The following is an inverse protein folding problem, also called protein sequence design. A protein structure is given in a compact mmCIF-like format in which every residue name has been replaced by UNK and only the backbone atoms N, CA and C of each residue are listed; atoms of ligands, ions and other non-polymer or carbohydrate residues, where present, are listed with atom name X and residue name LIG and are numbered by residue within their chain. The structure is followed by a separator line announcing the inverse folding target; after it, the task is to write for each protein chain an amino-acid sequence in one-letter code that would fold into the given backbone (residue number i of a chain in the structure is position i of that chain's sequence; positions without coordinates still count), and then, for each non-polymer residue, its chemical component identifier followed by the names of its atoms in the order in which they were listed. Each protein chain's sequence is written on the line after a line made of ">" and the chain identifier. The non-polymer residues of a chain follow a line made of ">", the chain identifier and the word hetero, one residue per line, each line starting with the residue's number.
data_IF_013824775447
#
_entry.id   IF_013824775447
#
_cell.length_a   1.000
_cell.length_b   1.000
_cell.length_c   1.000
_cell.angle_alpha   90.00
_cell.angle_beta   90.00
_cell.angle_gamma   90.00
#
_symmetry.space_group_name_H-M   'P 1'
#
loop_
_entity.id
_entity.type
_entity.pdbx_description
1 polymer ?
#
# COMPACT_ATOMS: atom_id res chain seq x y z
N UNK A 1 -40.61 -21.40 26.81
CA UNK A 1 -39.31 -21.13 27.99
C UNK A 1 -38.35 -22.12 27.77
N UNK A 2 -36.76 -21.62 27.05
CA UNK A 2 -35.57 -22.85 26.52
C UNK A 2 -34.60 -21.51 26.69
N UNK A 3 -34.72 -21.11 27.88
CA UNK A 3 -33.37 -20.01 28.42
C UNK A 3 -32.35 -21.09 28.44
N UNK A 4 -31.29 -21.04 27.19
CA UNK A 4 -29.82 -22.10 27.01
C UNK A 4 -28.76 -20.71 27.02
N UNK A 5 -28.60 -21.23 28.32
CA UNK A 5 -27.14 -20.18 28.97
C UNK A 5 -26.19 -20.94 28.64
N UNK A 6 -25.81 -20.54 27.39
CA UNK A 6 -24.36 -20.44 26.60
C UNK A 6 -23.07 -20.56 27.88
N UNK A 7 -22.87 -21.09 28.06
CA UNK A 7 -21.82 -21.24 29.15
C UNK A 7 -20.14 -21.01 28.00
N UNK A 8 -19.81 -19.78 27.92
CA UNK A 8 -18.65 -19.24 27.44
C UNK A 8 -17.36 -20.50 28.00
N UNK A 9 -16.99 -21.43 27.69
CA UNK A 9 -15.83 -22.02 28.58
C UNK A 9 -14.34 -21.15 28.40
N UNK A 10 -13.48 -21.09 29.47
CA UNK A 10 -12.40 -20.22 29.24
C UNK A 10 -11.48 -20.54 28.39
N UNK A 11 -10.82 -20.11 27.67
CA UNK A 11 -9.94 -20.75 26.38
C UNK A 11 -8.81 -21.08 27.40
N UNK A 12 -8.67 -22.54 27.15
CA UNK A 12 -7.40 -23.12 27.71
C UNK A 12 -6.66 -23.52 26.79
N UNK A 13 -5.13 -22.52 26.59
CA UNK A 13 -3.98 -22.69 26.18
C UNK A 13 -3.47 -23.39 25.75
N UNK A 14 -3.94 -24.95 25.21
CA UNK A 14 -2.94 -26.21 24.76
C UNK A 14 -1.91 -25.85 23.85
N UNK A 15 -0.88 -25.84 24.97
CA UNK A 15 0.68 -26.43 24.48
C UNK A 15 1.11 -25.59 24.38
N UNK A 16 1.97 -24.91 25.47
CA UNK A 16 3.34 -24.17 25.48
C UNK A 16 3.72 -24.80 26.76
N UNK A 17 4.05 -25.66 26.78
CA UNK A 17 4.54 -26.60 27.99
C UNK A 17 6.17 -27.32 27.21
N UNK A 18 6.45 -26.97 26.08
CA UNK A 18 7.71 -27.49 25.62
C UNK A 18 8.73 -26.62 24.75
N UNK A 19 8.86 -25.20 25.53
CA UNK A 19 9.37 -24.31 25.07
C UNK A 19 11.03 -23.95 25.88
N UNK A 20 11.61 -25.67 25.95
CA UNK A 20 13.37 -25.91 25.90
C UNK A 20 13.66 -25.51 24.70
N UNK A 21 13.66 -25.04 23.53
CA UNK A 21 14.27 -24.57 22.47
C UNK A 21 14.61 -22.98 23.09
N UNK A 22 15.73 -23.27 23.45
CA UNK A 22 16.77 -22.17 24.25
C UNK A 22 16.90 -21.01 22.24
N UNK A 23 16.48 -19.58 22.14
CA UNK A 23 16.04 -18.79 21.25
C UNK A 23 18.34 -19.25 21.07
N UNK A 24 18.11 -19.47 19.58
CA UNK A 24 19.77 -19.42 19.01
C UNK A 24 19.34 -18.10 19.25
N UNK A 25 20.60 -17.40 20.05
CA UNK A 25 21.50 -16.23 20.18
C UNK A 25 21.84 -16.02 18.66
N UNK A 26 20.90 -15.19 17.86
CA UNK A 26 20.99 -14.98 16.81
C UNK A 26 21.94 -13.78 16.62
N UNK A 27 23.50 -14.00 16.02
CA UNK A 27 24.41 -13.07 16.17
C UNK A 27 23.98 -12.00 15.57
N UNK A 28 24.10 -10.88 15.77
CA UNK A 28 23.89 -9.70 15.58
C UNK A 28 23.80 -9.24 14.57
N UNK A 29 23.42 -8.91 13.23
CA UNK A 29 23.94 -9.10 12.17
C UNK A 29 24.38 -7.54 11.81
N UNK A 30 25.00 -6.79 10.68
CA UNK A 30 25.71 -5.71 10.39
C UNK A 30 24.26 -4.49 10.15
N UNK A 31 22.96 -5.78 9.91
CA UNK A 31 21.79 -4.62 9.51
C UNK A 31 21.33 -4.19 10.91
N UNK A 32 21.35 -4.91 12.41
CA UNK A 32 20.33 -4.73 13.73
C UNK A 32 20.84 -3.29 13.98
N UNK A 33 22.28 -2.54 13.23
CA UNK A 33 22.39 -0.98 13.87
C UNK A 33 21.52 -0.25 13.17
N UNK A 34 21.29 0.76 14.26
CA UNK A 34 20.33 2.01 14.12
C UNK A 34 20.57 2.42 13.04
N UNK A 35 21.51 2.87 12.77
CA UNK A 35 22.06 3.73 11.84
C UNK A 35 22.16 3.34 10.43
N UNK A 36 22.48 2.32 10.12
CA UNK A 36 22.31 1.21 9.23
C UNK A 36 21.06 0.91 8.29
N UNK A 37 19.75 0.91 9.10
CA UNK A 37 18.72 0.28 8.62
C UNK A 37 18.16 2.32 8.52
N UNK A 38 18.65 3.10 9.51
CA UNK A 38 17.72 4.52 8.89
C UNK A 38 18.59 4.98 7.70
N UNK A 39 19.66 4.46 7.29
CA UNK A 39 20.61 4.77 5.88
C UNK A 39 19.50 3.67 4.73
N UNK A 40 19.53 2.30 5.32
CA UNK A 40 18.36 1.70 4.16
C UNK A 40 17.30 2.45 4.05
N UNK A 41 16.66 2.81 5.10
CA UNK A 41 15.32 3.20 4.93
C UNK A 41 15.62 4.44 3.90
N UNK A 42 16.46 4.96 4.22
CA UNK A 42 16.25 6.50 3.30
C UNK A 42 17.10 6.35 1.86
N UNK A 43 17.92 5.29 1.62
CA UNK A 43 17.67 4.45 0.45
C UNK A 43 16.81 3.68 -0.10
N UNK A 44 16.00 3.43 0.36
CA UNK A 44 15.09 2.68 -0.30
C UNK A 44 13.53 3.69 -0.97
N UNK A 45 13.59 4.84 0.41
CA UNK A 45 12.90 6.45 0.31
C UNK A 45 13.39 6.70 -1.37
N UNK A 46 14.54 6.83 -1.42
CA UNK A 46 15.19 7.25 -2.37
C UNK A 46 15.12 6.75 -4.26
N UNK A 47 14.87 5.27 -3.74
CA UNK A 47 14.93 4.31 -4.98
C UNK A 47 13.35 4.35 -5.48
N UNK A 48 12.71 4.37 -4.59
CA UNK A 48 10.75 4.59 -4.38
C UNK A 48 10.55 5.26 -4.85
N UNK A 49 11.00 7.07 -4.75
CA UNK A 49 11.10 7.93 -5.74
C UNK A 49 11.73 8.25 -7.03
N UNK A 50 12.39 7.08 -7.35
CA UNK A 50 13.55 7.54 -8.67
C UNK A 50 12.37 6.09 -9.64
N UNK A 51 11.74 5.31 -8.84
CA UNK A 51 10.42 4.29 -9.43
C UNK A 51 9.37 5.31 -10.04
N UNK A 52 8.96 6.18 -9.13
CA UNK A 52 7.99 7.70 -9.08
C UNK A 52 8.25 8.43 -10.47
N UNK A 53 9.45 9.06 -9.91
CA UNK A 53 9.81 9.71 -11.27
C UNK A 53 9.96 9.19 -12.72
N UNK A 54 10.59 8.04 -12.74
CA UNK A 54 10.44 7.26 -13.96
C UNK A 54 9.06 6.56 -14.58
N UNK A 55 8.15 6.44 -13.41
CA UNK A 55 6.83 5.84 -14.24
C UNK A 55 6.08 7.02 -14.80
N UNK A 56 6.02 8.57 -14.18
CA UNK A 56 6.18 9.70 -14.85
C UNK A 56 6.51 9.81 -15.96
N UNK A 57 7.94 9.62 -15.94
CA UNK A 57 8.78 10.01 -17.52
C UNK A 57 8.31 9.14 -18.70
N UNK A 58 8.00 7.60 -18.41
CA UNK A 58 7.42 6.46 -19.21
C UNK A 58 6.66 7.09 -19.36
N UNK A 59 5.30 7.29 -19.10
CA UNK A 59 3.71 7.74 -19.61
C UNK A 59 4.14 8.75 -19.85
N UNK A 60 4.95 9.86 -20.23
CA UNK A 60 5.19 11.00 -20.99
C UNK A 60 5.61 10.90 -22.08
N UNK A 61 6.44 9.59 -22.13
CA UNK A 61 7.17 9.32 -23.61
C UNK A 61 6.32 8.38 -24.67
N UNK A 62 5.36 7.81 -23.58
CA UNK A 62 4.14 7.08 -24.71
C UNK A 62 3.45 7.83 -25.65
N UNK A 63 3.29 8.70 -24.91
CA UNK A 63 2.64 10.52 -26.03
C UNK A 63 1.99 10.35 -25.02
N UNK A 64 0.38 11.47 -25.37
CA UNK A 64 -0.42 12.34 -25.30
C UNK A 64 -1.78 11.34 -25.19
N UNK A 65 -1.66 10.53 -26.75
CA UNK A 65 -2.98 9.77 -27.09
C UNK A 65 -3.61 8.73 -26.05
N UNK A 66 -2.13 8.13 -25.51
CA UNK A 66 -2.61 6.96 -24.74
C UNK A 66 -3.43 7.45 -23.42
N UNK A 67 -2.37 8.77 -22.69
CA UNK A 67 -2.71 9.05 -21.79
C UNK A 67 -4.34 9.40 -21.49
N UNK A 68 -4.37 10.44 -22.51
CA UNK A 68 -5.63 10.54 -22.51
C UNK A 68 -7.12 9.52 -22.30
N UNK A 69 -6.53 8.93 -23.56
CA UNK A 69 -7.07 7.36 -23.74
C UNK A 69 -7.67 6.62 -22.46
N UNK A 70 -6.73 6.24 -21.37
CA UNK A 70 -6.50 5.89 -20.17
C UNK A 70 -7.38 7.28 -19.14
N UNK A 71 -6.92 7.85 -18.98
CA UNK A 71 -7.74 9.40 -18.06
C UNK A 71 -9.28 9.43 -18.73
N UNK A 72 -9.39 9.45 -19.90
CA UNK A 72 -11.00 9.23 -20.07
C UNK A 72 -11.77 8.28 -19.80
N UNK A 73 -10.80 7.08 -19.87
CA UNK A 73 -11.60 5.49 -19.48
C UNK A 73 -11.79 5.66 -17.81
N UNK A 74 -10.73 6.47 -16.78
CA UNK A 74 -10.99 6.29 -15.67
C UNK A 74 -11.86 7.33 -15.32
N UNK A 75 -12.10 8.66 -16.16
CA UNK A 75 -13.22 9.52 -16.09
C UNK A 75 -14.27 8.76 -15.22
N UNK A 76 -14.75 7.34 -15.79
CA UNK A 76 -15.93 7.02 -14.95
C UNK A 76 -15.42 6.42 -13.99
N UNK A 77 -16.19 6.82 -12.38
CA UNK A 77 -15.55 6.18 -11.11
C UNK A 77 -16.09 4.88 -11.31
N UNK A 78 -16.72 3.94 -11.73
CA UNK A 78 -17.34 2.87 -12.14
C UNK A 78 -15.89 1.67 -12.66
N UNK A 79 -15.20 2.20 -13.55
CA UNK A 79 -14.36 2.11 -14.53
C UNK A 79 -13.00 2.31 -13.59
N UNK A 80 -12.81 3.46 -13.09
CA UNK A 80 -11.61 3.71 -12.28
C UNK A 80 -11.60 2.57 -10.90
N UNK A 81 -12.61 2.29 -10.57
CA UNK A 81 -12.66 1.37 -9.19
C UNK A 81 -12.29 0.06 -9.90
N UNK A 82 -12.38 -0.45 -10.89
CA UNK A 82 -12.54 -1.55 -11.54
C UNK A 82 -10.87 -1.43 -11.97
N UNK A 83 -10.21 -0.62 -12.41
CA UNK A 83 -8.82 -0.34 -12.45
C UNK A 83 -7.97 -0.67 -11.38
N UNK A 84 -8.67 0.04 -10.33
CA UNK A 84 -8.41 -0.36 -8.75
C UNK A 84 -8.15 -1.23 -8.06
N UNK A 85 -9.19 -2.14 -8.64
CA UNK A 85 -9.12 -3.64 -8.40
C UNK A 85 -8.35 -4.94 -8.64
N UNK A 86 -8.69 -4.45 -10.52
CA UNK A 86 -7.47 -5.48 -11.08
C UNK A 86 -6.13 -5.31 -10.59
N UNK A 87 -5.69 -4.13 -10.85
CA UNK A 87 -4.31 -3.60 -10.45
C UNK A 87 -4.08 -4.13 -8.99
N UNK A 88 -4.55 -3.79 -7.91
CA UNK A 88 -4.64 -4.54 -6.77
C UNK A 88 -4.35 -6.10 -6.48
N UNK A 89 -5.57 -6.77 -7.31
CA UNK A 89 -6.13 -8.05 -7.33
C UNK A 89 -4.26 -8.95 -8.12
N UNK A 90 -3.71 -8.15 -9.27
CA UNK A 90 -2.57 -8.98 -10.10
C UNK A 90 -0.94 -8.48 -9.28
N UNK A 91 -0.93 -7.39 -8.50
CA UNK A 91 0.00 -6.91 -7.71
C UNK A 91 -0.06 -7.82 -6.22
N UNK A 92 -0.86 -8.02 -5.71
CA UNK A 92 -1.08 -8.47 -4.30
C UNK A 92 -0.94 -7.91 -3.73
N UNK A 93 -0.89 -6.15 -3.75
CA UNK A 93 -0.21 -5.34 -3.10
C UNK A 93 -1.08 -4.11 -2.80
N UNK A 94 -2.35 -3.62 -2.06
CA UNK A 94 -3.22 -2.63 -2.12
C UNK A 94 -1.85 -0.65 -1.93
N UNK A 95 -1.05 -1.37 -1.06
CA UNK A 95 0.08 -0.47 -0.92
C UNK A 95 0.60 0.00 -2.48
N UNK A 96 1.50 -0.66 -3.07
CA UNK A 96 1.92 -1.02 -3.99
C UNK A 96 1.26 -0.02 -5.59
N UNK A 97 -0.37 -0.89 -5.18
CA UNK A 97 -1.15 -0.01 -6.35
C UNK A 97 -1.49 1.26 -6.02
N UNK A 98 -1.96 1.41 -4.26
CA UNK A 98 -1.80 3.04 -3.78
C UNK A 98 -0.86 4.16 -4.58
N UNK A 99 0.59 3.75 -4.21
CA UNK A 99 1.72 4.22 -4.30
C UNK A 99 1.55 4.72 -5.76
N UNK A 100 1.38 3.17 -6.58
CA UNK A 100 1.45 3.89 -8.12
C UNK A 100 0.90 5.19 -8.48
N UNK A 101 -0.53 4.48 -7.91
CA UNK A 101 -2.13 5.58 -8.06
C UNK A 101 -1.11 7.16 -7.88
N UNK A 102 -0.76 7.20 -6.42
CA UNK A 102 -0.66 8.74 -5.86
C UNK A 102 0.87 8.97 -6.72
N UNK A 103 2.04 8.51 -7.31
CA UNK A 103 2.86 8.85 -8.34
C UNK A 103 2.31 9.46 -9.35
N UNK A 104 1.31 9.11 -10.31
CA UNK A 104 0.86 9.38 -11.37
C UNK A 104 -0.50 10.35 -10.45
N UNK A 105 -0.66 10.68 -9.67
CA UNK A 105 -1.21 12.51 -9.36
C UNK A 105 -0.37 13.22 -8.81
N UNK A 106 0.83 12.89 -8.36
CA UNK A 106 2.03 13.77 -8.27
C UNK A 106 2.92 13.93 -9.56
N UNK A 107 2.97 13.46 -10.53
CA UNK A 107 3.79 13.19 -12.05
C UNK A 107 3.60 14.89 -12.08
N UNK A 108 4.89 14.88 -12.39
CA UNK A 108 5.55 16.60 -12.98
C UNK A 108 4.92 17.00 -14.71
N UNK A 109 4.85 15.58 -15.25
CA UNK A 109 3.72 16.08 -16.47
C UNK A 109 2.82 15.28 -16.44
N UNK A 110 1.26 16.11 -17.09
CA UNK A 110 0.19 14.96 -17.14
C UNK A 110 -0.12 14.32 -15.99
N UNK A 111 -0.17 14.75 -14.27
CA UNK A 111 -0.94 13.85 -13.58
C UNK A 111 -1.98 13.89 -13.86
N UNK A 112 -2.79 12.35 -13.10
CA UNK A 112 -3.74 11.67 -13.34
C UNK A 112 -4.56 12.91 -12.21
N UNK A 113 -6.09 13.34 -12.66
CA UNK A 113 -6.48 14.62 -12.00
C UNK A 113 -7.17 13.45 -10.64
N UNK A 114 -7.24 14.58 -9.71
CA UNK A 114 -7.51 13.37 -8.43
C UNK A 114 -8.89 12.83 -8.39
N UNK A 115 -9.48 13.13 -9.05
CA UNK A 115 -10.97 12.81 -9.31
C UNK A 115 -11.31 11.23 -9.82
N UNK A 116 -10.24 10.96 -10.71
CA UNK A 116 -10.23 9.94 -11.22
C UNK A 116 -8.97 8.62 -10.22
N UNK A 117 -8.50 9.48 -9.54
CA UNK A 117 -7.65 8.72 -8.51
C UNK A 117 -8.76 7.90 -7.37
N UNK A 118 -8.88 8.71 -6.89
CA UNK A 118 -10.10 8.41 -5.76
C UNK A 118 -10.95 7.08 -5.78
N UNK A 119 -11.55 6.84 -6.89
CA UNK A 119 -12.25 5.40 -7.13
C UNK A 119 -11.27 4.64 -6.98
N UNK A 120 -10.29 4.94 -8.05
CA UNK A 120 -8.78 3.49 -8.31
C UNK A 120 -8.56 3.51 -6.70
N UNK A 121 -8.24 4.21 -6.07
CA UNK A 121 -7.88 3.41 -4.43
C UNK A 121 -9.11 3.19 -3.83
N UNK A 122 -10.21 3.40 -3.68
CA UNK A 122 -11.22 2.98 -3.41
C UNK A 122 -11.13 1.07 -3.97
N UNK A 123 -11.04 0.93 -5.20
CA UNK A 123 -11.21 -0.20 -6.05
C UNK A 123 -9.64 -1.32 -5.62
N UNK A 124 -8.28 -0.31 -5.15
CA UNK A 124 -7.33 -0.73 -4.77
C UNK A 124 -7.21 -1.52 -3.53
N UNK A 125 -8.45 -0.75 -2.35
CA UNK A 125 -8.53 -1.36 -1.13
C UNK A 125 -9.66 -2.86 -1.25
N UNK A 126 -10.90 -2.85 -2.15
CA UNK A 126 -11.63 -3.77 -2.70
C UNK A 126 -10.15 -4.66 -3.05
N UNK A 127 -9.64 -4.69 -4.27
CA UNK A 127 -8.52 -5.86 -4.51
C UNK A 127 -7.83 -6.25 -3.01
N UNK A 128 -7.27 -6.15 -2.28
CA UNK A 128 -6.70 -6.73 -1.10
C UNK A 128 -7.44 -7.33 -0.75
N UNK A 129 -8.65 -7.57 -0.40
CA UNK A 129 -10.14 -8.26 0.37
C UNK A 129 -10.10 -10.29 -0.98
N UNK A 130 -9.11 -9.85 -1.98
CA UNK A 130 -9.08 -10.75 -2.94
C UNK A 130 -8.44 -11.59 -2.53
N UNK A 131 -6.93 -11.29 -2.05
CA UNK A 131 -6.12 -11.91 -0.99
C UNK A 131 -5.93 -12.77 -0.03
N UNK A 132 -7.04 -12.11 0.65
CA UNK A 132 -7.10 -12.93 2.29
C UNK A 132 -8.47 -13.50 1.82
N UNK A 133 -9.45 -13.59 1.22
CA UNK A 133 -9.98 -14.91 0.38
C UNK A 133 -9.26 -15.97 -0.20
N UNK A 134 -8.57 -15.68 -0.56
CA UNK A 134 -7.78 -16.69 -1.04
C UNK A 134 -7.01 -17.54 -0.76
N UNK A 135 -6.41 -16.98 0.59
CA UNK A 135 -5.14 -16.50 1.51
C UNK A 135 -5.92 -17.77 2.71
N UNK A 136 -7.22 -17.34 2.85
CA UNK A 136 -8.73 -18.27 3.84
C UNK A 136 -8.61 -19.74 3.20
N UNK A 137 -8.80 -19.65 2.18
CA UNK A 137 -9.16 -21.32 1.66
C UNK A 137 -8.11 -22.05 1.20
N UNK A 138 -6.51 -21.72 1.17
CA UNK A 138 -5.78 -22.41 1.69
C UNK A 138 -5.88 -23.32 2.86
N UNK A 139 -6.91 -23.00 3.80
CA UNK A 139 -6.77 -23.78 5.07
C UNK A 139 -8.19 -24.49 5.15
N UNK A 140 -8.58 -24.43 4.05
CA UNK A 140 -9.91 -25.54 3.83
C UNK A 140 -9.63 -27.27 3.95
N UNK A 141 -8.68 -27.72 4.25
CA UNK A 141 -8.39 -28.80 5.10
C UNK A 141 -8.57 -28.91 6.38
N UNK A 142 -8.51 -27.94 7.01
CA UNK A 142 -8.92 -27.90 8.79
C UNK A 142 -9.74 -26.89 8.57
N UNK A 143 -10.57 -27.69 8.86
CA UNK A 143 -12.41 -27.23 9.39
C UNK A 143 -12.60 -26.23 10.42
N UNK A 144 -11.72 -26.18 11.38
CA UNK A 144 -11.52 -25.11 12.32
C UNK A 144 -10.67 -23.89 12.26
N UNK A 145 -9.39 -24.14 11.58
CA UNK A 145 -8.85 -22.99 10.79
C UNK A 145 -9.21 -22.28 9.66
N UNK A 146 -10.13 -22.33 8.80
CA UNK A 146 -10.27 -22.15 7.55
C UNK A 146 -11.70 -21.38 8.04
N UNK A 147 -12.48 -21.95 9.10
CA UNK A 147 -13.71 -21.23 9.54
C UNK A 147 -13.65 -19.66 10.34
N UNK A 148 -12.60 -19.83 11.15
CA UNK A 148 -12.12 -18.65 11.77
C UNK A 148 -11.43 -17.79 10.47
N UNK A 149 -10.46 -18.23 9.73
CA UNK A 149 -9.73 -17.11 8.61
C UNK A 149 -10.64 -16.87 7.58
N UNK A 150 -11.77 -17.35 7.17
CA UNK A 150 -12.82 -17.40 6.52
C UNK A 150 -13.24 -16.24 6.95
N UNK A 151 -14.07 -16.51 8.61
CA UNK A 151 -14.88 -15.60 9.12
C UNK A 151 -14.05 -14.11 9.03
N UNK A 152 -12.79 -14.12 9.45
CA UNK A 152 -11.85 -12.87 9.08
C UNK A 152 -12.03 -12.18 8.07
N UNK A 153 -11.31 -12.70 6.90
CA UNK A 153 -11.68 -12.59 5.24
C UNK A 153 -12.94 -11.91 5.25
N UNK A 154 -13.98 -12.36 4.90
CA UNK A 154 -15.47 -11.70 5.04
C UNK A 154 -15.83 -10.67 5.55
N UNK A 155 -15.47 -10.38 6.81
CA UNK A 155 -15.76 -9.53 7.68
C UNK A 155 -15.10 -8.27 6.82
N UNK A 156 -13.66 -8.65 6.33
CA UNK A 156 -12.76 -7.57 6.13
C UNK A 156 -13.59 -7.09 4.77
N UNK A 157 -13.67 -7.92 3.37
CA UNK A 157 -14.31 -8.09 2.69
C UNK A 157 -15.90 -6.94 2.61
N UNK A 158 -16.74 -7.47 3.53
CA UNK A 158 -17.88 -6.79 3.71
C UNK A 158 -17.88 -5.36 3.93
N UNK A 159 -16.50 -4.98 4.98
CA UNK A 159 -16.37 -3.74 5.22
C UNK A 159 -15.36 -2.93 4.26
N UNK A 160 -14.84 -3.19 3.25
CA UNK A 160 -14.43 -2.73 2.16
C UNK A 160 -15.39 -2.32 0.88
N UNK A 161 -16.52 -3.68 0.97
CA UNK A 161 -17.67 -3.23 0.41
C UNK A 161 -18.40 -2.45 0.38
N UNK A 162 -19.20 -2.22 1.82
CA UNK A 162 -19.80 -0.98 2.49
C UNK A 162 -19.39 0.22 2.81
N UNK A 163 -17.63 -0.08 2.67
CA UNK A 163 -17.18 1.93 2.44
C UNK A 163 -17.71 2.31 1.13
N UNK A 164 -17.59 1.47 0.39
CA UNK A 164 -17.32 2.00 -1.63
C UNK A 164 -18.77 2.12 -1.92
N UNK A 165 -19.29 1.53 -0.93
CA UNK A 165 -20.78 0.97 -1.47
C UNK A 165 -21.66 2.78 -0.82
N UNK A 166 -20.73 3.23 -0.08
CA UNK A 166 -21.50 4.69 1.06
C UNK A 166 -20.68 5.59 0.07
N UNK A 167 -19.02 5.48 0.51
CA UNK A 167 -18.35 6.88 -0.15
C UNK A 167 -18.50 6.93 -1.47
N UNK A 168 -18.25 6.04 -2.56
CA UNK A 168 -18.62 6.28 -3.86
C UNK A 168 -19.33 7.04 -4.52
N UNK A 169 -21.23 6.77 -4.27
CA UNK A 169 -22.00 7.21 -4.31
C UNK A 169 -21.87 9.19 -3.30
N UNK A 170 -21.39 9.12 -2.72
CA UNK A 170 -21.51 10.51 -2.10
C UNK A 170 -20.22 11.29 -2.54
N UNK A 171 -19.17 10.29 -3.16
CA UNK A 171 -17.86 10.89 -3.65
C UNK A 171 -18.72 11.85 -4.81
N UNK A 172 -19.30 10.85 -5.95
CA UNK A 172 -19.99 10.96 -7.29
C UNK A 172 -21.08 12.20 -7.24
N UNK A 173 -21.67 12.67 -5.75
CA UNK A 173 -22.78 13.50 -5.49
C UNK A 173 -21.86 14.54 -5.27
N UNK A 174 -21.28 14.68 -4.12
CA UNK A 174 -20.59 16.11 -3.63
C UNK A 174 -19.15 16.42 -3.63
N UNK A 175 -18.23 15.62 -4.16
CA UNK A 175 -16.84 15.75 -4.55
C UNK A 175 -15.85 15.57 -2.65
N UNK A 176 -16.61 14.71 -1.78
CA UNK A 176 -16.63 15.31 -0.26
C UNK A 176 -14.98 15.02 -0.30
N UNK A 177 -14.47 14.06 -0.54
CA UNK A 177 -13.14 13.15 -0.11
C UNK A 177 -12.23 14.05 -1.54
N UNK A 178 -12.43 14.39 -2.76
CA UNK A 178 -11.49 15.32 -3.47
C UNK A 178 -11.55 16.59 -3.03
N UNK A 179 -12.94 16.86 -2.10
CA UNK A 179 -12.48 18.52 -1.77
C UNK A 179 -11.92 18.86 -0.22
N UNK A 180 -11.88 17.58 0.64
CA UNK A 180 -11.20 17.42 1.88
C UNK A 180 -9.57 17.22 1.30
N UNK A 181 -9.31 16.52 0.54
CA UNK A 181 -7.89 16.26 -0.02
C UNK A 181 -7.15 17.50 -0.62
N UNK A 182 -8.17 18.24 -1.38
CA UNK A 182 -7.66 19.52 -1.88
C UNK A 182 -7.78 20.41 -0.61
N UNK A 183 -8.42 20.72 0.25
CA UNK A 183 -8.15 20.89 1.36
C UNK A 183 -7.17 20.95 2.74
N UNK A 184 -7.17 19.72 2.81
CA UNK A 184 -6.08 19.40 3.47
C UNK A 184 -4.58 19.50 2.13
N UNK A 185 -4.48 19.43 1.28
CA UNK A 185 -3.31 19.58 0.49
C UNK A 185 -3.00 21.17 0.50
N UNK A 186 -4.04 22.04 0.79
CA UNK A 186 -3.68 23.49 0.70
C UNK A 186 -3.51 24.07 2.30
N UNK A 187 -3.85 23.09 3.00
CA UNK A 187 -3.42 23.63 4.56
C UNK A 187 -2.04 23.92 4.43
N UNK A 188 -1.15 22.24 4.41
CA UNK A 188 0.03 21.52 4.06
C UNK A 188 1.01 22.00 3.26
N UNK A 189 0.50 23.00 1.68
CA UNK A 189 1.29 23.88 1.09
C UNK A 189 1.28 25.22 1.33
N UNK A 190 0.24 25.85 2.07
CA UNK A 190 0.82 27.02 3.14
C UNK A 190 1.85 27.33 3.94
N UNK A 191 2.15 26.02 4.51
CA UNK A 191 3.50 26.38 5.26
C UNK A 191 4.74 25.60 4.71
N UNK A 192 4.47 25.45 3.23
CA UNK A 192 6.08 25.32 2.51
C UNK A 192 6.35 26.12 1.33
N UNK A 193 5.38 27.03 1.13
CA UNK A 193 5.58 27.37 -0.39
C UNK A 193 6.37 28.59 -0.48
N UNK A 194 7.87 27.27 -0.34
CA UNK A 194 9.37 28.53 -0.99
C UNK A 194 9.18 27.21 -2.27
N UNK A 195 9.82 28.15 -3.48
CA UNK A 195 9.99 27.40 -4.79
C UNK A 195 11.56 26.61 -4.73
N UNK A 196 11.76 26.36 -4.11
CA UNK A 196 13.18 25.74 -3.66
C UNK A 196 13.20 24.41 -5.26
N UNK A 197 14.04 24.69 -5.40
CA UNK A 197 14.72 23.81 -6.05
C UNK A 197 15.52 22.88 -5.42
N UNK A 198 14.74 21.87 -5.43
CA UNK A 198 14.96 20.75 -4.27
C UNK A 198 16.13 19.98 -4.36
N UNK A 199 17.26 19.67 -3.44
CA UNK A 199 18.38 18.95 -4.81
C UNK A 199 17.91 17.54 -4.51
N UNK A 200 16.74 17.03 -4.23
CA UNK A 200 16.32 15.80 -4.06
C UNK A 200 15.86 15.61 -5.78
N UNK A 201 15.11 16.80 -6.28
CA UNK A 201 14.62 17.19 -7.70
C UNK A 201 15.80 16.41 -8.75
N UNK A 202 17.19 17.24 -8.02
CA UNK A 202 18.35 17.25 -9.17
C UNK A 202 18.56 15.74 -9.09
N UNK A 203 18.81 15.62 -7.82
CA UNK A 203 19.33 13.73 -7.69
C UNK A 203 18.69 13.06 -8.21
N UNK A 204 17.41 12.99 -8.40
CA UNK A 204 16.22 11.70 -9.23
C UNK A 204 16.32 12.31 -10.45
N UNK A 205 16.59 13.46 -11.07
CA UNK A 205 16.74 14.01 -12.75
C UNK A 205 18.13 13.16 -13.01
N UNK A 206 19.07 13.28 -11.83
CA UNK A 206 20.54 12.79 -12.81
C UNK A 206 20.53 11.08 -12.19
N UNK A 207 19.54 10.60 -11.56
CA UNK A 207 19.39 8.70 -12.09
C UNK A 207 18.53 8.31 -12.96
N UNK A 208 17.24 9.56 -12.96
CA UNK A 208 16.28 8.92 -13.89
C UNK A 208 16.82 8.81 -15.60
N UNK A 209 17.62 10.11 -15.94
CA UNK A 209 17.45 10.71 -17.06
C UNK A 209 18.84 9.00 -17.64
N UNK A 210 19.88 8.87 -16.85
CA UNK A 210 20.32 7.85 -17.81
C UNK A 210 19.77 6.36 -18.05
N UNK A 211 18.87 6.09 -16.90
CA UNK A 211 17.73 4.68 -17.19
C UNK A 211 17.13 5.40 -18.19
N UNK A 212 16.61 6.25 -18.57
CA UNK A 212 15.85 6.96 -19.90
C UNK A 212 16.45 6.05 -21.21
N UNK A 213 17.74 7.01 -20.77
CA UNK A 213 18.81 6.65 -22.17
C UNK A 213 19.02 5.27 -22.54
N UNK A 214 19.53 4.87 -21.50
CA UNK A 214 19.55 3.22 -21.99
C UNK A 214 18.25 2.65 -21.85
N UNK A 215 17.31 2.96 -21.79
CA UNK A 215 16.16 2.21 -22.58
C UNK A 215 15.88 2.69 -23.96
N UNK A 216 16.01 3.84 -24.47
CA UNK A 216 15.88 4.34 -25.64
C UNK A 216 17.09 3.48 -26.28
N UNK A 217 18.28 3.60 -26.04
CA UNK A 217 19.30 2.63 -26.90
C UNK A 217 19.13 1.31 -26.65
N UNK A 218 18.62 0.40 -25.96
CA UNK A 218 18.24 -0.58 -26.24
C UNK A 218 16.88 -1.10 -27.29
N UNK A 219 15.82 -0.58 -26.65
CA UNK A 219 14.62 -1.04 -27.49
C UNK A 219 14.57 -0.40 -28.95
N UNK A 220 14.20 -0.83 -29.78
CA UNK A 220 13.97 -0.22 -31.46
C UNK A 220 13.39 0.86 -31.75
N UNK A 221 12.16 0.99 -30.74
CA UNK A 221 11.16 2.34 -30.81
C UNK A 221 10.76 3.07 -29.38
N UNK A 222 10.80 4.01 -29.51
CA UNK A 222 10.20 5.29 -28.26
C UNK A 222 9.08 4.69 -27.61
N UNK A 223 8.39 3.58 -27.98
CA UNK A 223 6.92 2.97 -27.80
C UNK A 223 7.54 2.08 -26.81
N UNK A 224 8.49 1.15 -27.19
CA UNK A 224 9.09 -0.25 -26.24
C UNK A 224 9.70 0.34 -25.39
N UNK A 225 10.55 1.15 -25.15
CA UNK A 225 11.29 1.68 -24.63
C UNK A 225 10.82 2.60 -23.43
N UNK A 226 9.38 3.43 -23.80
CA UNK A 226 8.57 4.07 -22.53
C UNK A 226 8.27 2.94 -21.95
N UNK A 227 7.58 1.66 -22.21
CA UNK A 227 6.99 0.34 -21.86
C UNK A 227 7.71 -0.16 -20.79
N UNK A 228 8.71 -0.62 -21.49
CA UNK A 228 9.83 -1.10 -20.66
C UNK A 228 10.39 0.13 -19.51
N UNK A 229 10.40 1.36 -19.57
CA UNK A 229 10.80 2.21 -18.51
C UNK A 229 9.29 2.17 -17.62
N UNK A 230 8.34 2.07 -17.39
CA UNK A 230 7.04 2.10 -16.76
C UNK A 230 7.36 0.19 -15.81
N UNK A 231 7.17 -0.38 -16.72
CA UNK A 231 7.98 -2.05 -16.14
C UNK A 231 9.12 -1.78 -15.22
N UNK A 232 9.70 -1.43 -15.76
CA UNK A 232 11.11 -0.98 -14.62
C UNK A 232 10.93 -0.32 -13.47
N UNK A 233 10.20 0.94 -13.96
CA UNK A 233 9.73 1.79 -12.48
C UNK A 233 8.54 1.07 -12.08
N UNK A 234 8.29 0.05 -12.15
CA UNK A 234 6.78 -0.57 -11.34
C UNK A 234 7.83 -1.33 -10.69
N UNK A 235 8.50 -1.88 -11.38
CA UNK A 235 9.40 -2.96 -10.52
C UNK A 235 10.35 -2.39 -9.35
N UNK A 236 11.03 -1.43 -9.55
CA UNK A 236 11.90 -0.39 -8.69
C UNK A 236 10.21 -0.49 -7.38
N UNK A 237 9.68 0.43 -7.88
CA UNK A 237 8.63 0.73 -6.61
C UNK A 237 7.87 -0.62 -5.41
N UNK A 238 8.04 -1.54 -6.48
CA UNK A 238 7.52 -2.76 -5.84
C UNK A 238 8.68 -3.04 -5.09
N UNK A 239 9.45 -3.24 -5.35
CA UNK A 239 11.39 -4.01 -4.65
C UNK A 239 11.40 -2.74 -3.35
N UNK A 240 11.46 -1.43 -3.84
CA UNK A 240 11.99 -0.58 -2.66
C UNK A 240 10.56 -0.59 -1.90
N UNK A 241 9.18 -0.89 -1.99
CA UNK A 241 7.95 -0.87 -0.76
C UNK A 241 7.99 -1.98 -0.79
N UNK A 242 8.49 -3.61 -0.80
CA UNK A 242 8.68 -4.74 -0.54
C UNK A 242 9.96 -4.84 0.78
N UNK A 243 10.91 -4.29 0.59
CA UNK A 243 12.67 -4.29 1.13
C UNK A 243 12.08 -3.15 2.18
N UNK A 244 11.10 -2.17 1.90
CA UNK A 244 10.91 -1.01 3.46
C UNK A 244 10.29 -1.83 4.53
N UNK A 245 8.75 -2.32 4.13
CA UNK A 245 8.37 -2.82 5.21
C UNK A 245 8.90 -4.28 5.71
N UNK A 246 9.81 -4.85 4.62
CA UNK A 246 10.63 -6.03 5.82
C UNK A 246 11.43 -5.64 6.82
N UNK A 247 12.25 -4.24 6.18
CA UNK A 247 13.05 -3.52 6.94
C UNK A 247 12.45 -2.87 8.26
N UNK A 248 11.27 -2.47 8.47
CA UNK A 248 10.57 -2.23 9.44
C UNK A 248 9.78 -3.14 10.06
N UNK A 249 9.51 -4.21 9.75
CA UNK A 249 8.62 -5.03 10.23
C UNK A 249 9.92 -5.77 11.24
N UNK A 250 10.71 -6.19 11.00
CA UNK A 250 11.87 -6.83 11.62
C UNK A 250 12.35 -5.66 13.03
N UNK A 251 11.70 -4.45 13.48
CA UNK A 251 11.95 -3.19 14.24
C UNK A 251 11.06 -3.57 15.35
N UNK A 252 9.52 -3.85 14.71
CA UNK A 252 8.29 -3.68 15.22
C UNK A 252 7.99 -5.03 16.18
N UNK A 253 8.28 -6.05 15.09
CA UNK A 253 7.78 -7.18 15.73
C UNK A 253 8.01 -7.60 17.26
N UNK A 254 9.04 -7.25 18.14
CA UNK A 254 9.22 -7.29 19.34
C UNK A 254 8.70 -6.60 20.50
N UNK A 255 8.51 -5.11 19.79
CA UNK A 255 7.75 -4.18 20.53
C UNK A 255 6.25 -4.07 20.48
N UNK A 256 5.63 -4.41 18.91
CA UNK A 256 4.03 -4.50 19.07
C UNK A 256 3.52 -6.59 20.28
N UNK A 257 4.19 -7.18 20.65
CA UNK A 257 3.76 -8.31 21.11
C UNK A 257 3.94 -8.11 22.09
N UNK A 258 4.99 -6.87 23.04
CA UNK A 258 4.79 -6.29 24.18
C UNK A 258 3.59 -5.39 25.01
N UNK A 259 3.19 -4.86 23.75
CA UNK A 259 2.60 -3.74 23.49
C UNK A 259 0.62 -4.32 23.50
N UNK A 260 0.46 -5.41 22.48
CA UNK A 260 -0.53 -5.78 22.00
C UNK A 260 -0.67 -6.74 23.01
N UNK A 261 0.07 -7.47 23.77
CA UNK A 261 -0.14 -8.93 24.77
C UNK A 261 -0.59 -8.05 26.00
N UNK A 262 -0.54 -6.85 26.51
CA UNK A 262 -0.98 -6.31 27.73
C UNK A 262 -2.22 -5.67 27.82
N UNK A 263 -2.55 -5.00 26.65
CA UNK A 263 -3.49 -3.39 26.55
C UNK A 263 -4.87 -4.08 25.62
N UNK A 264 -4.62 -5.11 24.95
CA UNK A 264 -6.31 -4.75 24.28
C UNK A 264 -7.38 -5.55 24.86
N UNK A 265 -7.02 -6.47 26.20
CA UNK A 265 -8.40 -6.54 26.27
C UNK A 265 -9.24 -5.55 27.55
N UNK A 266 -8.72 -3.90 28.11
CA UNK A 266 -9.21 -3.69 28.51
C UNK A 266 -9.67 -2.26 28.04
N UNK A 267 -10.15 -1.99 27.02
CA UNK A 267 -10.21 -1.04 26.87
C UNK A 267 -10.62 -1.01 25.00
N UNK A 268 -11.91 -1.09 24.16
CA UNK A 268 -11.95 -1.59 22.93
C UNK A 268 -11.36 0.01 22.41
N UNK A 269 -11.14 1.36 22.91
CA UNK A 269 -10.96 2.06 22.28
C UNK A 269 -9.41 2.47 21.55
N UNK A 270 -9.06 1.85 23.28
CA UNK A 270 -7.34 1.67 23.24
C UNK A 270 -6.73 0.87 22.23
N UNK A 271 -7.74 -0.25 22.11
CA UNK A 271 -7.68 -1.38 21.09
C UNK A 271 -7.82 -0.84 19.21
N UNK A 272 -7.96 0.15 19.28
CA UNK A 272 -8.73 0.85 17.72
C UNK A 272 -7.19 1.52 17.68
N UNK A 273 -6.81 2.51 18.67
CA UNK A 273 -5.84 3.49 18.53
C UNK A 273 -4.66 2.31 18.30
N UNK A 274 -4.54 1.37 19.10
CA UNK A 274 -3.45 0.34 18.69
C UNK A 274 -3.24 0.00 17.46
N UNK A 275 -4.22 -0.66 17.14
CA UNK A 275 -4.37 -1.25 15.61
C UNK A 275 -4.07 -0.23 14.49
N UNK A 276 -4.88 1.14 14.91
CA UNK A 276 -4.20 2.36 13.54
C UNK A 276 -2.86 2.44 14.00
N UNK A 277 -2.37 3.09 14.74
CA UNK A 277 -0.58 3.05 15.22
C UNK A 277 0.14 1.85 14.14
N UNK A 278 -0.41 0.43 14.89
CA UNK A 278 0.43 -0.93 14.51
C UNK A 278 0.30 -0.41 13.03
N UNK A 279 -1.00 -0.58 11.95
CA UNK A 279 -1.15 -0.12 10.70
C UNK A 279 -0.47 0.45 10.05
N UNK A 280 -0.50 2.12 10.59
CA UNK A 280 0.32 3.11 9.75
C UNK A 280 2.07 2.62 10.00
N UNK A 281 2.42 2.14 10.97
CA UNK A 281 3.91 1.87 11.18
C UNK A 281 4.38 0.64 10.17
N UNK A 282 3.34 -0.13 10.27
CA UNK A 282 3.90 -2.12 9.23
C UNK A 282 3.04 -1.24 7.57
N UNK A 283 2.87 -0.23 7.29
CA UNK A 283 2.29 0.28 5.76
C UNK A 283 1.32 -1.06 5.09
N UNK A 284 0.33 -2.09 6.27
CA UNK A 284 -0.10 -3.01 5.68
C UNK A 284 -1.17 -3.20 6.58
#
# INVERSE_FOLDING_TARGET
>A
MICGTYRISPFRWYGLTDVTTIPELRRPSPLDHPLVRAILVLALLFVFLVGVNGLGDGFKSLGSGLLDSFFRATENPFMGLMVGVLATTLVQSSSVSTSLIVGLVAAPANPLPLANAIPMIMGANIGTTVTNTLVSMAHMGRKQEFERAFAVATCHDFFNFLAVAIFLPLEMATGFLQKSATALSGLLTGVGGVDYDSPLKGALKAVVAPIKEIMHAVFPSDRLAAIALILLSGVLIYVALMLLVKTMRGFMQSRVETIVGRGLYKAPLFAILVGILVTVMVQS
#
